data_IF_272612716452
#
_entry.id   IF_272612716452
#
_cell.length_a   1.000
_cell.length_b   1.000
_cell.length_c   1.000
_cell.angle_alpha   90.00
_cell.angle_beta   90.00
_cell.angle_gamma   90.00
#
_symmetry.space_group_name_H-M   'P 1'
#
loop_
_entity.id
_entity.type
_entity.pdbx_description
1 polymer ?
#
# COMPACT_ATOMS: atom_id res chain seq x y z
N UNK A 1 -57.09 24.83 10.50
CA UNK A 1 -55.67 25.42 10.84
C UNK A 1 -54.98 24.18 11.39
N UNK A 2 -54.20 23.57 10.80
CA UNK A 2 -53.54 22.62 11.03
C UNK A 2 -52.09 22.72 12.10
N UNK A 3 -51.97 22.06 13.14
CA UNK A 3 -50.76 22.05 13.81
C UNK A 3 -49.22 21.91 13.16
N UNK A 4 -47.95 22.64 13.78
CA UNK A 4 -46.99 22.80 12.89
C UNK A 4 -46.43 21.13 13.50
N UNK A 5 -45.83 20.17 12.52
CA UNK A 5 -45.21 19.41 12.58
C UNK A 5 -44.09 19.34 13.62
N UNK A 6 -43.34 18.20 14.62
CA UNK A 6 -42.37 18.86 15.35
C UNK A 6 -41.04 18.92 14.54
N UNK A 7 -40.22 19.80 14.76
CA UNK A 7 -38.68 19.32 14.39
C UNK A 7 -37.70 18.94 15.16
N UNK A 8 -37.61 17.70 14.16
CA UNK A 8 -36.33 16.72 14.68
C UNK A 8 -35.17 17.93 14.58
N UNK A 9 -33.90 17.33 15.54
CA UNK A 9 -32.86 18.20 15.54
C UNK A 9 -31.82 17.25 15.30
N UNK A 10 -31.48 17.48 13.59
CA UNK A 10 -30.45 16.28 13.06
C UNK A 10 -29.13 16.29 13.77
N UNK A 11 -28.52 15.34 14.10
CA UNK A 11 -27.51 15.11 15.56
C UNK A 11 -25.59 16.01 14.26
N UNK A 12 -26.19 16.89 13.29
CA UNK A 12 -25.17 16.98 12.78
C UNK A 12 -25.18 18.92 12.92
N UNK A 13 -24.01 19.48 13.41
CA UNK A 13 -23.96 20.19 13.59
C UNK A 13 -23.51 21.50 12.67
N UNK A 14 -24.49 23.02 12.60
CA UNK A 14 -24.96 23.52 11.05
C UNK A 14 -23.78 23.79 11.00
N UNK A 15 -23.12 23.98 9.81
CA UNK A 15 -21.85 24.21 9.23
C UNK A 15 -20.35 23.69 9.89
N UNK A 16 -20.27 22.44 10.30
CA UNK A 16 -19.41 21.31 10.45
C UNK A 16 -19.69 20.21 9.33
N UNK A 17 -18.29 20.03 8.65
CA UNK A 17 -18.41 18.77 8.10
C UNK A 17 -18.97 17.25 8.98
N UNK A 18 -18.93 16.19 8.26
CA UNK A 18 -19.23 14.93 9.63
C UNK A 18 -17.89 14.65 10.14
N UNK A 19 -18.35 14.15 11.10
CA UNK A 19 -17.11 13.95 12.50
C UNK A 19 -16.03 13.12 11.59
N UNK A 20 -15.77 12.43 10.81
CA UNK A 20 -15.20 11.68 10.14
C UNK A 20 -13.97 12.85 9.29
N UNK A 21 -14.39 14.25 8.96
CA UNK A 21 -13.52 15.04 8.09
C UNK A 21 -12.85 16.04 8.73
N UNK A 22 -12.57 15.58 10.32
CA UNK A 22 -11.18 16.48 10.88
C UNK A 22 -9.88 15.93 10.55
N UNK A 23 -9.88 15.99 9.46
CA UNK A 23 -8.64 15.55 8.62
C UNK A 23 -7.92 17.31 7.77
N UNK A 24 -7.17 17.68 8.25
CA UNK A 24 -6.22 19.12 8.48
C UNK A 24 -5.35 19.20 7.09
N UNK A 25 -5.65 17.95 6.39
CA UNK A 25 -4.06 17.53 5.69
C UNK A 25 -4.57 17.85 4.28
N UNK A 26 -5.95 18.31 3.68
CA UNK A 26 -5.62 18.40 2.76
C UNK A 26 -5.50 19.70 1.62
N UNK A 27 -4.01 19.86 1.15
CA UNK A 27 -3.73 20.59 0.40
C UNK A 27 -4.36 21.00 -0.95
N UNK A 28 -5.23 21.92 -1.51
CA UNK A 28 -5.88 21.88 -2.48
C UNK A 28 -4.63 22.27 -3.31
N UNK A 29 -4.54 21.34 -4.43
CA UNK A 29 -3.35 21.31 -5.70
C UNK A 29 -3.81 22.10 -6.31
N UNK A 30 -2.86 23.51 -6.17
CA UNK A 30 -2.60 24.53 -7.82
C UNK A 30 -1.28 25.02 -8.14
N UNK A 31 -0.85 23.96 -7.58
CA UNK A 31 0.85 24.32 -8.56
C UNK A 31 1.98 23.04 -8.42
N UNK A 32 2.64 22.85 -9.85
CA UNK A 32 3.40 21.81 -10.49
C UNK A 32 4.32 21.47 -8.84
N UNK A 33 4.93 22.74 -8.22
CA UNK A 33 5.66 22.54 -7.12
C UNK A 33 4.93 21.64 -5.54
N UNK A 34 3.30 21.92 -5.75
CA UNK A 34 2.57 21.63 -4.75
C UNK A 34 2.32 20.36 -4.92
N UNK A 35 1.92 20.04 -6.38
CA UNK A 35 2.14 18.25 -6.13
C UNK A 35 2.69 17.66 -6.24
N UNK A 36 3.90 17.79 -6.41
CA UNK A 36 5.26 17.07 -6.18
C UNK A 36 5.46 16.72 -4.61
N UNK A 37 5.02 18.31 -3.94
CA UNK A 37 5.20 18.23 -2.58
C UNK A 37 4.40 17.00 -1.83
N UNK A 38 3.07 17.25 -2.13
CA UNK A 38 1.71 16.11 -2.04
C UNK A 38 2.25 14.91 -2.15
N UNK A 39 2.76 14.56 -3.58
CA UNK A 39 3.61 13.26 -3.44
C UNK A 39 3.86 12.73 -2.61
N UNK A 40 5.31 13.78 -2.04
CA UNK A 40 6.42 13.27 -1.42
C UNK A 40 5.92 12.93 -0.12
N UNK A 41 4.99 14.02 0.57
CA UNK A 41 4.47 14.01 1.46
C UNK A 41 3.18 12.67 2.27
N UNK A 42 2.40 12.52 1.10
CA UNK A 42 2.07 11.22 0.84
C UNK A 42 2.69 9.42 1.30
N UNK A 43 3.85 10.22 0.24
CA UNK A 43 4.90 8.66 0.42
C UNK A 43 5.17 8.56 1.54
N UNK A 44 5.49 9.82 2.44
CA UNK A 44 6.83 9.59 3.39
C UNK A 44 5.74 9.73 5.09
N UNK A 45 4.66 9.99 4.62
CA UNK A 45 3.57 9.52 5.74
C UNK A 45 3.26 8.10 5.80
N UNK A 46 3.30 7.51 4.68
CA UNK A 46 2.95 6.27 4.51
C UNK A 46 4.19 5.22 5.36
N UNK A 47 5.37 6.02 4.55
CA UNK A 47 6.42 4.83 4.36
C UNK A 47 7.49 5.26 5.89
N UNK A 48 7.07 5.92 6.93
CA UNK A 48 7.03 6.17 8.16
C UNK A 48 6.88 5.20 8.98
N UNK A 49 8.22 4.88 9.73
CA UNK A 49 7.81 3.55 11.08
C UNK A 49 8.44 3.68 12.03
N UNK A 50 7.58 3.72 13.28
CA UNK A 50 8.08 4.39 14.46
C UNK A 50 8.02 5.99 14.97
N UNK A 51 8.02 6.59 14.13
CA UNK A 51 8.05 8.54 13.76
C UNK A 51 9.47 8.37 12.88
N UNK A 52 10.03 7.58 11.76
CA UNK A 52 11.30 8.01 10.87
C UNK A 52 10.78 7.23 9.77
N UNK A 53 11.02 8.43 9.18
CA UNK A 53 10.82 7.45 7.25
C UNK A 53 11.87 6.53 6.55
N UNK A 54 11.31 5.56 6.25
CA UNK A 54 12.63 4.04 5.96
C UNK A 54 12.41 3.76 4.81
N UNK A 55 13.72 2.99 4.10
CA UNK A 55 12.85 2.35 3.43
C UNK A 55 12.76 1.07 3.78
N UNK A 56 11.47 1.12 2.42
CA UNK A 56 10.41 -0.26 2.98
C UNK A 56 10.63 -1.81 2.75
N UNK A 57 12.35 -1.84 1.96
CA UNK A 57 12.90 -2.98 1.98
C UNK A 57 13.53 -3.28 3.11
N UNK A 58 14.57 -2.67 3.31
CA UNK A 58 15.58 -3.35 4.46
C UNK A 58 15.62 -1.86 5.54
N UNK A 59 14.45 -1.05 6.13
CA UNK A 59 14.62 -0.49 7.13
C UNK A 59 15.93 1.07 7.36
N UNK A 60 16.91 1.07 6.34
CA UNK A 60 17.64 2.47 6.73
C UNK A 60 16.61 3.73 7.09
N UNK A 61 17.37 4.06 7.74
CA UNK A 61 16.60 5.65 8.22
C UNK A 61 16.95 6.81 7.75
N UNK A 62 18.17 6.96 6.92
CA UNK A 62 18.78 7.99 7.06
C UNK A 62 17.69 8.74 5.94
N UNK A 63 17.30 10.23 6.46
CA UNK A 63 16.37 10.37 5.67
C UNK A 63 17.71 11.58 4.22
N UNK A 64 18.80 11.50 4.59
CA UNK A 64 19.46 12.29 3.65
C UNK A 64 19.89 11.71 2.83
N UNK A 65 19.79 10.09 2.60
CA UNK A 65 19.64 8.90 1.73
C UNK A 65 18.72 8.72 1.10
N UNK A 66 17.45 8.78 1.50
CA UNK A 66 16.25 7.97 1.07
C UNK A 66 15.76 8.67 -0.02
N UNK A 67 15.77 7.66 -1.22
CA UNK A 67 14.74 8.47 -2.72
C UNK A 67 13.25 7.94 -2.50
N UNK A 68 12.64 8.39 -3.06
CA UNK A 68 11.46 8.68 -3.81
C UNK A 68 11.69 7.96 -4.88
N UNK A 69 11.07 6.35 -4.83
CA UNK A 69 11.17 5.63 -5.98
C UNK A 69 10.05 5.19 -6.81
N UNK A 70 10.06 5.81 -8.02
CA UNK A 70 8.92 6.01 -8.91
C UNK A 70 8.73 4.13 -9.14
N UNK A 71 7.10 4.23 -9.18
CA UNK A 71 6.86 2.69 -9.69
C UNK A 71 6.92 2.73 -11.40
N UNK A 72 6.04 3.52 -12.09
CA UNK A 72 6.02 4.31 -13.27
C UNK A 72 6.88 5.22 -13.15
N UNK A 73 8.36 5.46 -14.29
CA UNK A 73 8.95 6.30 -13.69
C UNK A 73 8.30 7.88 -14.30
N UNK A 74 9.66 8.60 -13.93
CA UNK A 74 9.14 10.33 -13.98
C UNK A 74 8.63 10.50 -15.15
N UNK A 75 7.86 11.83 -15.80
CA UNK A 75 7.29 12.23 -16.46
C UNK A 75 8.37 12.59 -17.99
N UNK A 76 8.87 11.30 -18.52
CA UNK A 76 9.46 11.62 -19.74
C UNK A 76 7.95 11.15 -20.21
N UNK A 77 7.87 11.10 -21.72
CA UNK A 77 6.71 11.43 -22.79
C UNK A 77 6.22 9.67 -23.07
N UNK A 78 6.91 8.97 -22.96
CA UNK A 78 7.17 7.41 -22.71
C UNK A 78 6.20 6.98 -21.43
N UNK A 79 6.26 7.69 -20.12
CA UNK A 79 5.66 7.35 -19.02
C UNK A 79 4.65 7.78 -18.92
N UNK A 80 4.28 9.04 -19.09
CA UNK A 80 2.76 9.73 -19.28
C UNK A 80 1.64 8.99 -20.22
N UNK A 81 2.54 8.56 -21.55
CA UNK A 81 1.52 7.59 -22.24
C UNK A 81 0.98 6.49 -21.42
N UNK A 82 2.32 5.61 -21.03
CA UNK A 82 2.06 4.48 -20.04
C UNK A 82 0.89 4.75 -19.04
N UNK A 83 1.16 5.66 -17.96
CA UNK A 83 -0.18 6.23 -17.27
C UNK A 83 -1.25 5.96 -18.10
N UNK A 84 -1.16 6.87 -18.98
CA UNK A 84 -2.62 7.05 -19.69
C UNK A 84 -3.18 5.88 -20.07
N UNK A 85 -2.58 5.03 -20.91
CA UNK A 85 -3.18 3.64 -21.41
C UNK A 85 -3.42 2.72 -20.39
N UNK A 86 -2.56 2.34 -18.66
CA UNK A 86 -3.55 2.10 -17.64
C UNK A 86 -4.77 3.18 -17.46
N UNK A 87 -4.80 4.12 -17.13
CA UNK A 87 -6.14 4.73 -16.94
C UNK A 87 -7.22 4.09 -17.59
N UNK A 88 -7.22 4.64 -19.36
CA UNK A 88 -7.99 3.48 -20.70
C UNK A 88 -8.02 2.54 -20.15
N UNK A 89 -7.42 1.70 -20.03
CA UNK A 89 -7.96 0.09 -19.75
C UNK A 89 -8.28 -0.13 -18.59
N UNK A 90 -8.56 0.61 -17.69
CA UNK A 90 -9.26 0.41 -16.51
C UNK A 90 -7.94 -0.34 -15.03
N UNK A 91 -6.78 -0.20 -15.26
CA UNK A 91 -5.45 -0.84 -14.57
C UNK A 91 -5.40 -0.14 -13.07
N UNK A 92 -5.81 1.64 -13.58
CA UNK A 92 -5.84 2.28 -12.31
C UNK A 92 -7.09 3.41 -12.37
N UNK A 93 -7.37 3.55 -11.25
CA UNK A 93 -8.59 4.86 -10.80
C UNK A 93 -8.78 5.23 -12.25
N UNK A 94 -9.67 6.15 -12.73
CA UNK A 94 -9.83 6.71 -14.02
C UNK A 94 -9.72 8.19 -13.01
N UNK A 95 -9.84 8.84 -12.01
CA UNK A 95 -9.51 9.69 -10.91
C UNK A 95 -8.15 9.83 -10.84
N UNK A 96 -7.63 9.24 -10.39
CA UNK A 96 -6.09 9.08 -10.44
C UNK A 96 -4.99 10.01 -11.19
N UNK A 97 -4.17 10.74 -9.87
CA UNK A 97 -3.67 12.51 -10.89
C UNK A 97 -3.41 12.26 -11.90
N UNK A 98 -3.16 13.35 -13.06
CA UNK A 98 -3.21 13.73 -14.28
C UNK A 98 -1.62 13.25 -14.64
N UNK A 99 -0.46 13.16 -13.46
CA UNK A 99 0.76 12.85 -14.38
C UNK A 99 1.16 12.09 -12.76
N UNK A 100 2.07 10.62 -13.25
CA UNK A 100 2.65 9.71 -12.83
C UNK A 100 3.31 10.73 -11.52
N UNK A 101 4.12 11.30 -11.68
CA UNK A 101 4.73 12.22 -10.99
C UNK A 101 4.05 12.79 -9.07
N UNK A 102 3.14 12.95 -9.65
CA UNK A 102 2.25 13.61 -8.59
C UNK A 102 1.46 12.45 -7.72
N UNK A 103 1.21 11.29 -8.29
CA UNK A 103 0.77 10.16 -7.75
C UNK A 103 1.16 9.44 -6.40
N UNK A 104 1.00 10.13 -5.18
CA UNK A 104 1.71 9.04 -4.04
C UNK A 104 1.52 7.59 -4.20
N UNK A 105 0.52 6.76 -4.78
CA UNK A 105 0.43 5.56 -5.20
C UNK A 105 1.12 4.83 -5.92
N UNK A 106 2.10 5.67 -6.62
CA UNK A 106 3.15 5.71 -7.57
C UNK A 106 4.76 5.59 -7.73
N UNK A 107 4.79 5.57 -5.49
CA UNK A 107 6.01 5.93 -5.01
C UNK A 107 6.39 5.34 -4.23
N UNK A 108 7.15 4.58 -3.92
CA UNK A 108 8.20 3.95 -2.62
C UNK A 108 9.01 4.98 -2.33
N UNK A 109 9.43 4.52 -0.98
CA UNK A 109 10.51 5.06 -0.17
C UNK A 109 11.62 3.92 -0.28
N UNK A 110 12.58 4.40 -1.40
CA UNK A 110 14.01 3.25 -0.94
C UNK A 110 15.16 3.94 -0.45
N UNK A 111 15.93 3.25 -0.14
CA UNK A 111 17.20 3.46 0.20
C UNK A 111 18.07 3.46 -1.18
N UNK A 112 19.27 4.40 -1.60
CA UNK A 112 19.89 4.54 -2.74
C UNK A 112 19.83 3.19 -3.60
N UNK A 113 20.76 2.17 -2.40
CA UNK A 113 20.81 0.76 -3.23
C UNK A 113 19.83 0.56 -4.11
N UNK A 114 18.56 0.05 -2.66
CA UNK A 114 17.12 -0.31 -3.48
C UNK A 114 16.74 0.21 -4.86
N UNK A 115 16.48 1.38 -4.38
CA UNK A 115 16.09 2.19 -6.03
C UNK A 115 16.67 1.94 -6.89
N UNK A 116 18.23 1.98 -6.58
CA UNK A 116 19.14 1.52 -7.96
C UNK A 116 18.90 0.45 -8.28
N UNK A 117 18.56 -0.77 -7.84
CA UNK A 117 18.16 -2.10 -8.14
C UNK A 117 16.96 -1.71 -8.38
N UNK A 118 16.18 -1.20 -8.16
CA UNK A 118 14.80 -1.24 -8.78
C UNK A 118 14.21 -0.62 -9.71
N UNK A 119 14.97 0.23 -10.39
CA UNK A 119 15.19 1.06 -11.36
C UNK A 119 15.87 0.31 -12.49
N UNK A 120 16.95 -0.52 -12.13
CA UNK A 120 17.88 -1.22 -13.25
C UNK A 120 17.37 -2.75 -13.38
N UNK A 121 16.34 -3.16 -12.97
CA UNK A 121 15.38 -4.37 -13.45
C UNK A 121 15.44 -5.35 -12.63
N UNK A 122 16.75 -5.11 -11.61
CA UNK A 122 17.21 -6.61 -10.78
C UNK A 122 16.22 -7.27 -9.73
N UNK A 123 15.26 -6.80 -9.30
CA UNK A 123 13.86 -7.27 -8.27
C UNK A 123 12.90 -6.48 -8.97
N UNK A 124 11.96 -7.38 -8.74
CA UNK A 124 9.94 -6.52 -8.61
C UNK A 124 9.30 -6.87 -6.88
N UNK A 125 8.68 -6.34 -6.74
CA UNK A 125 7.58 -6.45 -5.52
C UNK A 125 6.48 -6.83 -6.06
N UNK A 126 5.81 -7.57 -5.64
CA UNK A 126 4.63 -8.39 -6.03
C UNK A 126 3.62 -8.33 -4.71
N UNK A 127 2.16 -7.81 -5.34
CA UNK A 127 1.76 -7.92 -4.47
C UNK A 127 0.72 -9.52 -4.64
N UNK A 128 0.35 -10.63 -3.61
CA UNK A 128 0.08 -11.74 -3.29
C UNK A 128 -1.27 -11.29 -2.63
N UNK A 129 -1.97 -11.22 -3.18
CA UNK A 129 -3.76 -10.77 -2.43
C UNK A 129 -4.51 -12.44 -1.53
N UNK A 130 -4.10 -13.64 -1.76
CA UNK A 130 -4.18 -14.30 -0.74
C UNK A 130 -3.41 -14.13 0.50
N UNK A 131 -2.55 -13.74 0.91
CA UNK A 131 -1.99 -13.04 1.96
C UNK A 131 -2.00 -12.18 2.17
N UNK A 132 -2.50 -10.70 1.66
CA UNK A 132 -2.55 -9.46 1.40
C UNK A 132 -0.80 -8.78 1.91
N UNK A 133 0.05 -9.24 0.99
CA UNK A 133 1.22 -8.76 1.34
C UNK A 133 2.00 -8.58 -0.34
N UNK A 134 2.99 -7.31 0.18
CA UNK A 134 3.70 -7.01 -1.30
C UNK A 134 4.94 -7.45 -1.17
N UNK A 135 5.66 -8.31 -1.44
CA UNK A 135 6.69 -9.58 -1.77
C UNK A 135 7.63 -8.80 -2.20
N UNK A 136 9.06 -8.94 -2.04
CA UNK A 136 10.24 -8.60 -2.29
C UNK A 136 10.44 -10.15 -3.51
N UNK A 137 10.80 -9.66 -4.67
CA UNK A 137 11.29 -10.91 -5.48
C UNK A 137 12.77 -10.53 -6.22
N UNK A 138 13.94 -10.95 -5.73
CA UNK A 138 15.21 -11.21 -6.15
C UNK A 138 15.03 -11.91 -7.34
N UNK A 139 14.69 -11.05 -8.12
CA UNK A 139 15.08 -11.67 -10.46
C UNK A 139 16.11 -12.24 -10.41
N UNK A 140 17.42 -11.15 -10.57
CA UNK A 140 18.33 -11.17 -10.93
C UNK A 140 19.77 -12.33 -10.06
N UNK A 141 18.85 -12.37 -9.15
CA UNK A 141 19.44 -13.62 -8.73
C UNK A 141 20.91 -13.35 -7.62
N UNK A 142 20.64 -12.20 -7.59
CA UNK A 142 22.02 -11.36 -7.00
C UNK A 142 21.86 -11.53 -5.52
N UNK A 143 23.33 -11.71 -4.93
CA UNK A 143 23.77 -12.13 -3.57
C UNK A 143 22.94 -11.34 -2.31
N UNK A 144 23.54 -9.63 -3.01
CA UNK A 144 22.63 -8.71 -2.08
C UNK A 144 21.11 -8.22 -1.73
N UNK A 145 20.51 -9.51 -2.73
CA UNK A 145 19.47 -9.48 -2.23
C UNK A 145 18.56 -10.56 -2.19
N UNK A 146 19.67 -11.66 -1.71
CA UNK A 146 18.76 -12.72 -1.41
C UNK A 146 18.32 -13.11 0.00
N UNK A 147 18.74 -12.11 0.86
CA UNK A 147 18.27 -12.07 2.40
C UNK A 147 16.76 -11.44 2.17
N UNK A 148 16.46 -10.27 0.79
CA UNK A 148 15.51 -10.28 0.86
C UNK A 148 14.46 -10.88 0.35
N UNK A 149 14.59 -11.93 -0.47
CA UNK A 149 13.97 -12.57 -1.31
C UNK A 149 12.74 -13.63 -0.86
N UNK A 150 11.40 -13.18 -1.40
CA UNK A 150 10.56 -14.11 -0.79
C UNK A 150 9.83 -13.69 0.51
N UNK A 151 10.33 -12.20 1.00
CA UNK A 151 10.34 -11.45 2.63
C UNK A 151 8.83 -10.46 1.76
N UNK A 152 8.24 -10.00 2.73
CA UNK A 152 6.76 -8.95 2.74
C UNK A 152 7.54 -7.79 2.97
N UNK A 153 7.22 -6.68 2.26
CA UNK A 153 8.32 -5.35 2.20
C UNK A 153 7.09 -4.71 3.34
N UNK A 154 7.53 -3.36 3.91
CA UNK A 154 7.10 -2.64 4.81
C UNK A 154 5.92 -1.81 4.22
N UNK A 155 5.24 -2.69 3.34
CA UNK A 155 3.43 -1.68 2.22
C UNK A 155 2.40 -2.00 3.12
N UNK A 156 1.46 -1.42 3.86
CA UNK A 156 0.27 -2.04 4.18
C UNK A 156 -0.90 -2.00 3.13
N UNK A 157 -1.20 -2.69 2.73
CA UNK A 157 -2.50 -2.48 0.90
C UNK A 157 -3.61 -2.24 1.97
N UNK A 158 -3.75 -1.83 3.55
CA UNK A 158 -4.70 -1.26 3.67
C UNK A 158 -4.85 0.53 3.86
N UNK A 159 -3.73 0.90 3.53
CA UNK A 159 -3.23 2.51 3.30
C UNK A 159 -4.24 3.08 1.93
N UNK A 160 -4.00 4.08 2.40
CA UNK A 160 -4.98 4.30 1.22
C UNK A 160 -4.15 5.31 0.16
N UNK A 161 -3.06 5.44 0.43
CA UNK A 161 -1.77 5.46 -0.37
C UNK A 161 -1.34 4.42 -0.60
N UNK A 162 -1.63 3.20 -0.43
CA UNK A 162 -0.65 1.74 -0.31
C UNK A 162 -0.50 1.93 -1.99
N UNK A 163 0.38 1.87 -2.71
CA UNK A 163 0.95 1.93 -3.84
C UNK A 163 -0.04 0.70 -4.82
N UNK A 164 -0.50 0.94 -5.99
CA UNK A 164 -1.18 0.54 -6.74
C UNK A 164 -0.73 -0.99 -7.32
N UNK A 165 -1.53 -2.10 -6.84
CA UNK A 165 -1.21 -3.19 -6.97
C UNK A 165 -0.60 -3.30 -8.61
N UNK A 166 -1.25 -2.80 -9.32
CA UNK A 166 -1.17 -2.94 -10.77
C UNK A 166 -0.33 -2.70 -11.61
N UNK A 167 0.64 -1.22 -10.61
CA UNK A 167 1.78 -0.39 -11.08
C UNK A 167 3.02 -2.05 -11.11
N UNK A 168 3.16 -2.45 -9.74
CA UNK A 168 3.81 -3.57 -9.99
C UNK A 168 4.04 -4.64 -10.89
N UNK A 169 2.84 -4.72 -11.26
CA UNK A 169 2.84 -5.73 -12.61
C UNK A 169 3.59 -5.40 -13.65
N UNK A 170 3.17 -4.11 -13.96
CA UNK A 170 3.74 -3.19 -15.38
C UNK A 170 5.40 -3.07 -15.02
N UNK A 171 5.70 -2.99 -13.69
CA UNK A 171 7.33 -2.69 -13.43
C UNK A 171 7.76 -4.30 -13.43
N UNK A 172 7.22 -5.65 -13.06
CA UNK A 172 7.34 -7.01 -12.81
C UNK A 172 7.57 -7.35 -14.40
N UNK A 173 6.80 -7.26 -15.28
CA UNK A 173 6.22 -7.12 -16.51
C UNK A 173 8.03 -6.06 -17.46
N UNK A 174 8.30 -5.42 -17.11
CA UNK A 174 9.92 -4.33 -17.73
C UNK A 174 10.75 -5.71 -16.62
N UNK A 175 11.01 -5.73 -15.99
CA UNK A 175 12.11 -6.57 -15.07
C UNK A 175 12.20 -8.07 -15.86
N UNK A 176 10.94 -8.61 -16.08
CA UNK A 176 11.04 -10.19 -16.84
C UNK A 176 11.46 -9.54 -18.40
N UNK A 177 11.03 -8.66 -18.95
CA UNK A 177 11.81 -8.35 -20.28
C UNK A 177 13.50 -8.28 -20.64
N UNK A 178 14.12 -7.03 -19.58
CA UNK A 178 15.06 -6.71 -19.51
C UNK A 178 16.03 -7.58 -19.02
N UNK A 179 15.43 -8.85 -18.43
CA UNK A 179 16.43 -9.78 -18.26
C UNK A 179 15.66 -11.40 -18.40
N UNK A 180 15.37 -11.62 -19.89
CA UNK A 180 14.59 -12.70 -20.62
C UNK A 180 15.27 -14.08 -20.37
N UNK A 181 16.53 -14.32 -19.25
CA UNK A 181 17.79 -15.30 -19.35
C UNK A 181 17.54 -15.70 -18.24
N UNK A 182 17.06 -15.17 -16.97
CA UNK A 182 16.73 -15.56 -15.88
C UNK A 182 15.44 -16.61 -15.55
N UNK A 183 15.59 -17.63 -14.43
CA UNK A 183 14.49 -18.08 -14.40
C UNK A 183 12.97 -17.92 -14.24
N UNK A 184 11.77 -17.99 -14.96
CA UNK A 184 10.52 -18.15 -14.83
C UNK A 184 10.07 -18.20 -13.42
N UNK A 185 10.22 -19.71 -13.21
CA UNK A 185 9.91 -19.94 -11.36
C UNK A 185 11.10 -19.58 -10.03
N UNK A 186 10.12 -18.50 -9.47
CA UNK A 186 10.53 -18.00 -8.35
C UNK A 186 10.23 -18.89 -7.22
N UNK A 187 10.62 -19.08 -6.32
CA UNK A 187 10.66 -19.63 -4.68
C UNK A 187 9.96 -19.14 -3.69
N UNK A 188 9.03 -19.49 -3.87
CA UNK A 188 8.45 -17.85 -2.16
C UNK A 188 7.83 -18.86 -1.18
N UNK A 189 8.13 -18.60 0.11
CA UNK A 189 7.18 -19.30 0.99
C UNK A 189 5.47 -18.59 0.89
N UNK A 190 5.07 -20.39 1.17
CA UNK A 190 3.58 -20.07 1.49
C UNK A 190 2.65 -18.75 1.91
N UNK A 191 3.82 -18.77 3.15
CA UNK A 191 2.77 -17.17 4.01
C UNK A 191 4.41 -16.64 4.09
N UNK A 192 4.85 -15.82 3.36
CA UNK A 192 5.90 -14.52 3.27
C UNK A 192 5.76 -14.06 4.81
N UNK A 193 7.11 -14.24 5.18
CA UNK A 193 7.23 -13.69 6.68
C UNK A 193 7.79 -12.48 6.03
N UNK A 194 7.27 -11.23 7.37
CA UNK A 194 7.44 -9.84 7.03
C UNK A 194 9.33 -9.33 7.20
N UNK A 195 10.00 -8.49 6.45
CA UNK A 195 11.38 -8.74 6.14
C UNK A 195 11.55 -8.60 7.83
N UNK A 196 13.07 -8.83 7.81
CA UNK A 196 13.60 -8.94 9.25
C UNK A 196 13.91 -7.92 10.04
N UNK A 197 14.41 -7.12 9.71
CA UNK A 197 14.04 -5.47 9.89
C UNK A 197 13.08 -4.73 10.60
N UNK A 198 11.43 -5.27 10.22
CA UNK A 198 10.57 -4.94 10.73
C UNK A 198 9.84 -6.01 12.27
N UNK A 199 10.19 -7.08 11.78
CA UNK A 199 10.37 -7.78 12.86
C UNK A 199 10.61 -7.78 13.97
N UNK A 200 12.55 -7.00 13.91
CA UNK A 200 13.56 -6.85 14.93
C UNK A 200 13.38 -5.47 15.51
N UNK A 201 12.76 -4.52 14.76
CA UNK A 201 12.83 -3.06 15.12
C UNK A 201 11.54 -3.37 16.00
N UNK A 202 10.39 -4.22 15.83
CA UNK A 202 9.03 -4.59 16.34
C UNK A 202 8.10 -2.83 15.98
N UNK A 203 8.52 -3.18 14.50
CA UNK A 203 7.51 -2.51 13.42
C UNK A 203 6.33 -3.29 13.85
N UNK A 204 6.31 -4.56 13.25
CA UNK A 204 4.70 -5.61 13.68
C UNK A 204 4.40 -5.04 14.85
N UNK A 205 2.69 -4.60 14.76
CA UNK A 205 2.04 -4.96 15.80
C UNK A 205 1.35 -6.96 15.60
N UNK A 206 1.62 -7.83 15.69
CA UNK A 206 1.40 -8.71 16.20
C UNK A 206 -0.21 -8.88 16.48
N UNK A 207 -0.41 -8.48 17.07
CA UNK A 207 -1.77 -8.03 17.49
C UNK A 207 -3.16 -8.24 16.35
N UNK A 208 -2.44 -6.88 15.63
CA UNK A 208 -3.49 -6.49 14.44
C UNK A 208 -2.68 -6.81 13.21
N UNK A 209 -1.68 -7.58 13.16
CA UNK A 209 -0.95 -7.80 11.83
C UNK A 209 -0.80 -6.35 10.73
N UNK A 210 -0.69 -5.02 11.70
CA UNK A 210 -0.32 -3.92 11.04
C UNK A 210 1.18 -3.18 11.69
N UNK A 211 1.59 -2.81 10.66
CA UNK A 211 2.76 -2.00 10.84
C UNK A 211 2.60 -0.37 11.70
N UNK A 212 3.29 -0.35 12.48
CA UNK A 212 3.65 1.05 13.85
C UNK A 212 3.85 1.69 13.35
N UNK A 213 3.28 2.99 13.05
CA UNK A 213 3.80 4.62 12.20
C UNK A 213 3.95 5.31 13.17
N UNK A 214 3.56 5.55 14.62
CA UNK A 214 3.84 6.63 15.36
C UNK A 214 5.44 6.15 16.33
N UNK A 215 5.60 7.37 16.48
CA UNK A 215 6.71 6.89 17.48
C UNK A 215 6.47 6.54 18.86
N UNK A 216 7.21 5.58 19.76
CA UNK A 216 6.94 5.12 20.45
C UNK A 216 6.70 6.86 21.83
N UNK A 217 6.17 6.75 23.16
CA UNK A 217 6.34 7.44 24.26
C UNK A 217 7.39 7.29 24.78
N UNK A 218 8.72 8.54 25.14
CA UNK A 218 9.82 8.39 25.70
C UNK A 218 11.01 7.59 25.05
N UNK A 219 10.85 7.65 23.50
CA UNK A 219 11.96 6.77 22.64
C UNK A 219 13.26 7.92 22.61
N UNK A 220 14.04 8.21 23.37
CA UNK A 220 15.61 8.51 23.04
C UNK A 220 15.82 8.58 21.80
N UNK A 221 16.02 9.47 20.52
CA UNK A 221 16.70 9.87 19.54
C UNK A 221 17.54 8.01 19.41
N UNK A 222 16.82 7.20 18.29
CA UNK A 222 17.16 5.77 17.82
C UNK A 222 18.80 6.61 17.05
N UNK A 223 19.71 5.88 17.41
CA UNK A 223 21.07 6.16 17.16
C UNK A 223 21.49 5.63 15.78
N UNK A 224 21.61 5.44 14.85
CA UNK A 224 21.51 5.22 13.33
C UNK A 224 22.99 4.59 13.36
N UNK A 225 23.97 4.45 14.15
CA UNK A 225 25.06 3.75 14.31
C UNK A 225 24.80 2.33 14.60
N UNK A 226 23.46 1.71 14.03
CA UNK A 226 24.45 -0.04 14.29
C UNK A 226 25.15 -0.15 12.99
N UNK A 227 26.46 -0.27 13.34
CA UNK A 227 27.60 -1.13 13.07
C UNK A 227 27.11 -2.70 13.26
N UNK A 228 27.16 -2.97 12.03
CA UNK A 228 27.09 -4.46 11.87
C UNK A 228 27.87 -5.57 12.89
N UNK A 229 27.57 -5.60 13.99
CA UNK A 229 28.47 -5.74 15.47
C UNK A 229 28.38 -7.42 15.53
N UNK A 230 28.84 -8.14 14.57
CA UNK A 230 28.85 -9.45 14.79
C UNK A 230 28.82 -10.57 15.65
N UNK A 231 28.17 -10.04 16.92
CA UNK A 231 27.92 -10.31 18.18
C UNK A 231 26.64 -10.27 18.93
N UNK A 232 25.76 -11.29 18.57
CA UNK A 232 24.50 -11.44 19.03
C UNK A 232 24.84 -12.26 19.78
N UNK A 233 24.06 -12.56 21.13
CA UNK A 233 23.83 -13.82 21.59
C UNK A 233 22.79 -14.92 20.50
N UNK A 234 23.36 -16.11 20.62
CA UNK A 234 22.40 -17.02 19.92
C UNK A 234 21.02 -16.93 20.37
N UNK A 235 20.21 -16.31 19.29
CA UNK A 235 18.54 -16.21 19.75
C UNK A 235 18.56 -18.30 19.48
N UNK A 236 18.10 -18.82 20.38
CA UNK A 236 18.20 -20.16 20.28
C UNK A 236 17.12 -20.74 18.91
N UNK A 237 18.25 -21.69 18.36
CA UNK A 237 17.96 -22.56 17.09
C UNK A 237 16.93 -23.17 17.69
N UNK A 238 15.34 -23.02 17.02
CA UNK A 238 14.42 -24.10 17.49
C UNK A 238 15.29 -25.53 16.47
N UNK A 239 15.34 -26.59 17.33
CA UNK A 239 15.83 -28.05 17.35
C UNK A 239 14.32 -28.09 17.25
N UNK A 240 14.24 -28.79 16.09
CA UNK A 240 12.84 -29.79 15.58
C UNK A 240 13.02 -31.21 16.72
N UNK A 241 11.90 -31.50 17.65
CA UNK A 241 11.66 -32.44 18.70
C UNK A 241 11.19 -33.05 17.73
N UNK A 242 12.12 -34.43 17.26
CA UNK A 242 11.57 -36.05 16.83
C UNK A 242 10.38 -36.32 17.71
N UNK A 243 9.11 -36.09 17.31
CA UNK A 243 8.10 -37.69 17.21
C UNK A 243 7.83 -37.80 15.75
N UNK A 244 8.19 -38.73 15.84
CA UNK A 244 7.79 -39.77 14.62
C UNK A 244 6.27 -40.06 15.16
N UNK A 245 5.12 -39.95 13.85
CA UNK A 245 4.26 -40.87 13.27
C UNK A 245 3.68 -40.22 12.12
N UNK A 246 3.92 -41.00 10.59
CA UNK A 246 3.51 -41.01 9.89
C UNK A 246 2.81 -39.36 9.23
N UNK A 247 3.16 -38.90 8.51
CA UNK A 247 2.87 -37.60 6.92
C UNK A 247 4.08 -36.65 6.64
N UNK A 248 4.64 -36.92 6.00
CA UNK A 248 5.69 -35.88 5.53
C UNK A 248 4.89 -34.79 5.39
N UNK A 249 5.31 -33.39 5.63
CA UNK A 249 5.43 -32.23 5.58
C UNK A 249 6.40 -31.57 4.07
N UNK A 250 5.12 -31.73 2.91
CA UNK A 250 6.04 -30.53 2.07
C UNK A 250 6.52 -29.61 2.58
N UNK A 251 8.01 -29.69 1.79
CA UNK A 251 8.09 -28.49 2.15
C UNK A 251 7.84 -27.45 2.11
N UNK A 252 7.50 -25.89 2.78
CA UNK A 252 6.59 -25.27 2.94
C UNK A 252 6.89 -23.86 1.73
N UNK A 253 7.54 -24.32 0.55
CA UNK A 253 7.94 -23.53 -0.57
C UNK A 253 6.85 -23.91 -1.32
N UNK A 254 6.05 -22.71 -1.61
CA UNK A 254 5.59 -22.82 -3.37
C UNK A 254 6.08 -21.93 -3.96
N UNK A 255 5.92 -22.19 -5.42
CA UNK A 255 6.46 -21.41 -6.27
C UNK A 255 4.97 -20.44 -6.46
N UNK A 256 6.11 -19.19 -6.79
CA UNK A 256 5.12 -17.90 -7.22
C UNK A 256 4.55 -18.32 -8.39
N UNK A 257 3.13 -18.38 -8.39
CA UNK A 257 2.58 -18.44 -9.79
C UNK A 257 3.02 -17.12 -10.63
N UNK A 258 3.09 -17.81 -11.86
CA UNK A 258 3.80 -17.53 -13.35
C UNK A 258 2.74 -16.11 -13.34
N UNK A 259 3.15 -15.01 -13.46
CA UNK A 259 2.11 -13.78 -14.21
C UNK A 259 1.71 -14.15 -15.68
N UNK A 260 0.04 -14.50 -15.77
CA UNK A 260 -0.70 -15.03 -16.35
C UNK A 260 -2.16 -14.67 -16.32
N UNK A 261 -2.65 -14.21 -17.15
CA UNK A 261 -3.71 -13.73 -17.33
C UNK A 261 -4.71 -14.13 -16.06
N UNK A 262 -4.75 -15.05 -15.30
CA UNK A 262 -5.79 -15.18 -14.38
C UNK A 262 -5.01 -14.39 -12.94
N UNK A 263 -3.79 -14.74 -12.85
CA UNK A 263 -2.95 -14.28 -11.56
C UNK A 263 -3.41 -12.44 -11.92
N UNK A 264 -3.36 -11.87 -12.82
CA UNK A 264 -3.41 -10.77 -13.86
C UNK A 264 -4.41 -9.83 -13.17
N UNK A 265 -5.67 -10.92 -13.73
CA UNK A 265 -7.40 -10.76 -13.01
C UNK A 265 -7.07 -10.95 -11.43
N UNK A 266 -6.64 -11.47 -10.94
CA UNK A 266 -7.14 -11.53 -9.08
C UNK A 266 -6.58 -10.31 -8.72
N UNK A 267 -5.27 -10.22 -8.93
CA UNK A 267 -4.13 -8.63 -8.73
C UNK A 267 -5.22 -7.57 -9.02
N UNK A 268 -6.05 -7.30 -10.03
CA UNK A 268 -6.77 -6.37 -10.67
C UNK A 268 -8.18 -6.30 -9.91
N UNK A 269 -8.59 -7.11 -9.49
CA UNK A 269 -9.96 -7.38 -8.66
C UNK A 269 -9.38 -6.98 -7.40
N UNK A 270 -8.42 -7.82 -6.40
CA UNK A 270 -8.44 -7.36 -5.31
C UNK A 270 -8.25 -5.40 -5.07
N UNK A 271 -7.10 -5.10 -6.28
CA UNK A 271 -6.60 -3.42 -6.52
C UNK A 271 -8.21 -2.65 -6.48
N UNK A 272 -9.13 -3.09 -7.26
CA UNK A 272 -10.19 -2.60 -7.37
C UNK A 272 -10.91 -2.42 -5.94
N UNK A 273 -10.75 -3.51 -5.46
CA UNK A 273 -11.10 -3.81 -3.72
C UNK A 273 -10.54 -2.74 -2.93
N UNK A 274 -9.31 -2.28 -2.95
CA UNK A 274 -8.54 -1.98 -2.11
C UNK A 274 -8.99 -0.71 -1.58
N UNK A 275 -8.38 -0.13 -0.39
CA UNK A 275 -8.30 1.18 0.13
C UNK A 275 -7.70 2.18 -0.66
N UNK A 276 -6.93 2.11 -0.97
CA UNK A 276 -6.16 2.91 -2.15
C UNK A 276 -6.47 3.42 -3.35
N UNK A 277 -7.42 2.26 -3.48
CA UNK A 277 -8.45 2.52 -5.28
C UNK A 277 -9.71 3.14 -4.60
N UNK A 278 -10.07 3.21 -3.33
CA UNK A 278 -11.40 4.06 -3.02
C UNK A 278 -10.56 5.42 -2.67
N UNK A 279 -9.83 5.95 -1.97
CA UNK A 279 -9.07 6.56 -1.66
C UNK A 279 -8.96 7.66 -2.93
N UNK A 280 -8.29 6.77 -3.98
CA UNK A 280 -8.25 7.63 -5.33
C UNK A 280 -9.25 7.98 -5.88
N UNK A 281 -10.33 7.38 -6.30
CA UNK A 281 -11.64 7.94 -6.49
C UNK A 281 -12.21 9.41 -5.64
N UNK A 282 -12.07 9.04 -4.07
CA UNK A 282 -12.51 10.00 -3.18
C UNK A 282 -11.93 11.56 -3.68
N UNK A 283 -10.76 11.39 -3.72
CA UNK A 283 -9.52 12.18 -3.89
C UNK A 283 -9.79 13.29 -5.72
N UNK A 284 -9.91 12.11 -6.12
CA UNK A 284 -9.75 12.87 -7.49
C UNK A 284 -11.43 13.48 -7.66
N UNK A 285 -12.77 12.90 -7.01
CA UNK A 285 -13.57 13.80 -7.61
C UNK A 285 -13.60 15.47 -6.88
N UNK A 286 -14.15 15.64 -7.85
CA UNK A 286 -14.68 17.57 -7.41
C UNK A 286 -15.79 17.68 -7.02
N UNK A 287 -16.05 18.17 -5.63
CA UNK A 287 -16.81 18.79 -4.52
C UNK A 287 -17.56 19.83 -4.89
N UNK A 288 -17.25 20.08 -6.07
CA UNK A 288 -17.62 21.49 -6.45
C UNK A 288 -19.55 21.55 -6.30
N UNK A 289 -20.20 22.10 -5.94
CA UNK A 289 -21.87 21.93 -5.83
C UNK A 289 -22.35 22.20 -4.40
N UNK A 290 -23.31 22.17 -4.58
CA UNK A 290 -23.94 22.62 -3.51
C UNK A 290 -23.77 21.47 -2.35
N UNK A 291 -24.02 21.58 -0.88
CA UNK A 291 -23.71 20.29 0.28
C UNK A 291 -24.82 18.92 0.02
N UNK A 292 -25.96 19.43 -1.27
CA UNK A 292 -26.92 18.24 -1.31
C UNK A 292 -26.43 17.37 -1.96
N UNK A 293 -25.75 18.26 -3.30
CA UNK A 293 -25.33 17.54 -4.36
C UNK A 293 -23.83 16.31 -3.95
N UNK A 294 -23.38 17.07 -2.86
CA UNK A 294 -22.15 16.10 -2.58
C UNK A 294 -22.83 15.33 -1.52
N UNK A 295 -23.24 15.43 -0.99
CA UNK A 295 -24.27 14.34 -0.15
C UNK A 295 -24.63 13.13 -0.95
N UNK A 296 -25.26 13.27 -1.97
CA UNK A 296 -25.70 12.78 -2.94
C UNK A 296 -24.58 11.52 -3.70
N UNK A 297 -23.58 12.34 -4.13
CA UNK A 297 -22.56 12.28 -5.18
C UNK A 297 -21.74 11.29 -4.53
N UNK A 298 -21.70 11.11 -2.76
CA UNK A 298 -20.68 11.13 -1.90
C UNK A 298 -21.86 9.32 -1.76
N UNK A 299 -23.19 9.63 -1.50
CA UNK A 299 -24.12 8.06 -1.09
C UNK A 299 -24.20 7.33 -1.68
N UNK A 300 -24.39 8.02 -3.24
CA UNK A 300 -24.08 6.98 -4.72
C UNK A 300 -23.04 5.92 -4.74
N UNK A 301 -22.10 6.95 -4.48
CA UNK A 301 -20.63 5.59 -4.73
C UNK A 301 -20.00 5.19 -3.52
N UNK A 302 -20.43 5.52 -2.75
CA UNK A 302 -20.08 4.31 -1.35
C UNK A 302 -20.55 3.32 -0.82
N UNK A 303 -22.41 3.50 -1.41
CA UNK A 303 -22.86 1.86 -1.49
C UNK A 303 -23.64 1.80 -0.13
N UNK A 304 -24.05 3.30 0.59
CA UNK A 304 -24.60 3.55 1.73
C UNK A 304 -26.21 3.18 1.23
N UNK A 305 -26.34 1.78 1.39
CA UNK A 305 -27.82 1.57 1.25
C UNK A 305 -28.94 2.41 2.19
N UNK A 306 -29.74 3.14 1.84
CA UNK A 306 -30.75 3.50 2.95
C UNK A 306 -31.55 2.04 3.60
N UNK A 307 -31.04 1.79 4.81
CA UNK A 307 -31.94 1.19 5.52
C UNK A 307 -33.34 1.75 5.72
N UNK A 308 -34.15 0.73 4.84
CA UNK A 308 -35.57 1.23 5.31
C UNK A 308 -35.74 0.58 6.58
N UNK A 309 -36.25 1.95 7.46
CA UNK A 309 -37.34 1.27 8.60
C UNK A 309 -38.27 0.76 8.64
N UNK A 310 -38.58 0.37 9.31
CA UNK A 310 -39.99 -0.85 9.42
C UNK A 310 -41.10 0.02 9.31
N UNK A 311 -42.18 -0.35 8.49
CA UNK A 311 -43.54 -0.26 7.96
C UNK A 311 -44.18 -0.70 9.97
N UNK A 312 -44.74 0.70 10.47
CA UNK A 312 -45.42 -0.08 11.57
C UNK A 312 -46.69 -0.43 10.86
N UNK A 313 -47.60 -1.34 11.51
CA UNK A 313 -48.97 -1.91 11.00
C UNK A 313 -50.01 -1.58 11.81
N UNK A 314 -50.89 -0.65 11.77
CA UNK A 314 -52.05 -0.27 12.43
C UNK A 314 -53.39 -1.29 12.45
N UNK A 315 -53.29 -2.54 13.05
CA UNK A 315 -54.56 -3.22 13.63
C UNK A 315 -55.11 -2.60 14.86
N UNK A 316 -55.87 -2.22 14.35
CA UNK A 316 -57.29 -1.54 14.84
C UNK A 316 -58.50 -0.91 14.57
N UNK A 317 -59.25 -1.20 13.92
CA UNK A 317 -60.92 -2.02 14.51
C UNK A 317 -61.52 -2.25 13.53
#
# INVERSE_FOLDING_TARGET
>A
MAAPLPIFQLPLQPNGPPPAYDCNDWESDTTKSSTYRGFRAGINNRDTFLGETRCVVCGVVDSAFLNDCFIIGWSTYTEKMTWSNLKTRGWIPPKVKAYPEHEPRNGVVMCPNHCAGFNEYLFFIRYVPEVQKYVFINFSNSKDYEKFHGKAVALDPRDHHAPLPTLFIIHEMRVRGFRPFEPIEQHVPDKPAWQDWILSNGVLDTASDSLKRDKPPGSARYNPHITYDDSLPALETFAPTTANTGDAPSSGQSKLAQLNADVVRDILTATRESESWKACVREGTSWEGTADENTKKYSDRVGVSEVSEPHDDPSAD
#
